data_IF_096906012404
#
_entry.id   IF_096906012404
#
_cell.length_a   1.000
_cell.length_b   1.000
_cell.length_c   1.000
_cell.angle_alpha   90.00
_cell.angle_beta   90.00
_cell.angle_gamma   90.00
#
_symmetry.space_group_name_H-M   'P 1'
#
loop_
_entity.id
_entity.type
_entity.pdbx_description
1 polymer ?
#
# COMPACT_ATOMS: atom_id res chain seq x y z
N UNK A 1 10.30 9.86 -10.04
CA UNK A 1 10.08 10.73 -8.18
C UNK A 1 11.56 10.15 -8.02
N UNK A 2 11.17 11.31 -6.50
CA UNK A 2 12.49 11.32 -5.89
C UNK A 2 11.63 10.62 -4.68
N UNK A 3 12.67 10.40 -3.44
CA UNK A 3 11.68 10.37 -2.05
C UNK A 3 11.85 11.18 -1.43
N UNK A 4 11.05 11.62 -0.38
CA UNK A 4 10.90 12.17 0.28
C UNK A 4 10.93 11.89 1.35
N UNK A 5 11.26 13.15 2.72
CA UNK A 5 11.59 13.14 4.30
C UNK A 5 10.57 13.90 4.46
N UNK A 6 10.08 13.51 6.07
CA UNK A 6 9.34 14.43 6.80
C UNK A 6 10.05 15.09 7.96
N UNK A 7 10.29 16.44 7.55
CA UNK A 7 11.46 16.86 8.25
C UNK A 7 11.11 18.25 9.58
N UNK A 8 9.83 18.31 9.23
CA UNK A 8 8.50 19.05 10.32
C UNK A 8 7.22 18.41 10.36
N UNK A 9 6.43 19.38 11.36
CA UNK A 9 5.08 18.30 11.16
C UNK A 9 3.94 18.71 9.88
N UNK A 10 4.33 19.42 9.18
CA UNK A 10 3.78 19.68 7.24
C UNK A 10 5.20 19.93 6.73
N UNK A 11 5.76 19.53 7.00
CA UNK A 11 7.38 19.78 6.08
C UNK A 11 8.11 18.65 5.82
N UNK A 12 7.77 18.71 4.46
CA UNK A 12 8.50 17.41 3.53
C UNK A 12 9.51 17.87 2.70
N UNK A 13 10.87 17.46 2.51
CA UNK A 13 12.13 17.29 1.65
C UNK A 13 12.49 16.38 0.78
N UNK A 14 12.43 16.93 -0.87
CA UNK A 14 12.80 15.80 -1.64
C UNK A 14 14.24 15.36 -1.35
N UNK A 15 14.90 14.03 -1.59
CA UNK A 15 16.31 13.46 -1.39
C UNK A 15 16.51 13.27 -2.90
N UNK A 16 17.24 14.37 -3.49
CA UNK A 16 18.24 13.97 -4.86
C UNK A 16 19.44 13.48 -4.06
N UNK A 17 20.26 13.05 -5.04
CA UNK A 17 19.85 12.07 -6.29
C UNK A 17 19.07 10.79 -6.30
N UNK A 18 18.36 10.44 -5.25
CA UNK A 18 17.79 9.25 -4.62
C UNK A 18 16.44 9.39 -5.87
N UNK A 19 16.75 8.17 -6.55
CA UNK A 19 14.81 8.42 -7.31
C UNK A 19 14.08 7.12 -7.48
N UNK A 20 13.25 7.05 -7.63
CA UNK A 20 12.31 5.92 -8.25
C UNK A 20 12.89 4.92 -9.91
N UNK A 21 13.00 3.96 -9.64
CA UNK A 21 13.21 3.41 -10.99
C UNK A 21 12.04 3.03 -12.01
N UNK A 22 10.64 3.31 -11.15
CA UNK A 22 9.53 3.81 -12.08
C UNK A 22 8.36 4.05 -11.03
N UNK A 23 7.11 4.57 -11.51
CA UNK A 23 6.55 5.69 -10.43
C UNK A 23 6.26 4.46 -9.46
N UNK A 24 5.88 4.75 -8.11
CA UNK A 24 5.95 4.35 -7.00
C UNK A 24 4.48 3.69 -6.90
N UNK A 25 3.30 4.56 -7.29
CA UNK A 25 2.02 3.76 -7.29
C UNK A 25 2.14 2.57 -8.48
N UNK A 26 2.89 2.50 -9.55
CA UNK A 26 3.17 0.97 -10.67
C UNK A 26 4.30 0.16 -9.61
N UNK A 27 4.55 0.31 -8.81
CA UNK A 27 5.54 -0.41 -7.98
C UNK A 27 5.25 -1.10 -7.34
N UNK A 28 4.14 -0.22 -6.29
CA UNK A 28 3.24 -1.17 -5.65
C UNK A 28 2.06 -2.11 -5.90
N UNK A 29 0.65 -1.48 -7.02
CA UNK A 29 0.34 -1.99 -7.74
C UNK A 29 0.66 -3.54 -8.30
N UNK A 30 2.05 -3.44 -8.80
CA UNK A 30 2.22 -4.97 -9.15
C UNK A 30 3.06 -5.81 -7.92
N UNK A 31 3.15 -5.13 -6.85
CA UNK A 31 3.29 -6.00 -5.73
C UNK A 31 1.99 -6.32 -5.19
N UNK A 32 0.95 -5.57 -5.25
CA UNK A 32 -0.59 -5.87 -4.44
C UNK A 32 -0.98 -6.96 -5.44
N UNK A 33 -0.95 -6.58 -6.41
CA UNK A 33 -1.40 -7.57 -7.87
C UNK A 33 -0.98 -9.55 -7.70
N UNK A 34 0.64 -9.06 -7.49
CA UNK A 34 1.59 -10.65 -6.72
C UNK A 34 0.81 -10.81 -5.68
N UNK A 35 0.78 -10.52 -4.65
CA UNK A 35 0.09 -10.76 -3.39
C UNK A 35 -1.17 -11.04 -3.37
N UNK A 36 -1.81 -11.19 -3.87
CA UNK A 36 -3.53 -10.85 -3.90
C UNK A 36 -3.42 -12.64 -4.82
N UNK A 37 -2.69 -12.64 -5.81
CA UNK A 37 -2.46 -13.59 -6.31
C UNK A 37 -2.17 -15.27 -5.57
N UNK A 38 -1.09 -14.79 -4.72
CA UNK A 38 -0.81 -15.79 -3.83
C UNK A 38 -1.27 -15.90 -2.65
N UNK A 39 -2.17 -15.08 -2.14
CA UNK A 39 -3.37 -15.53 -1.26
C UNK A 39 -3.77 -16.39 -1.33
N UNK A 40 -4.28 -16.70 -2.29
CA UNK A 40 -5.36 -17.67 -2.70
C UNK A 40 -6.69 -17.34 -2.68
N UNK A 41 -7.16 -15.83 -1.88
CA UNK A 41 -8.49 -15.90 -1.95
C UNK A 41 -9.36 -14.97 -3.29
N UNK A 42 -8.31 -14.48 -4.15
CA UNK A 42 -9.56 -14.66 -5.10
C UNK A 42 -8.77 -15.83 -6.56
N UNK A 43 -9.62 -16.13 -7.78
CA UNK A 43 -9.53 -17.17 -8.32
C UNK A 43 -8.30 -16.49 -9.70
N UNK A 44 -8.74 -15.34 -9.84
CA UNK A 44 -7.99 -14.59 -10.58
C UNK A 44 -7.92 -12.97 -10.19
N UNK A 45 -6.86 -12.41 -10.47
CA UNK A 45 -6.29 -11.44 -10.02
C UNK A 45 -5.58 -10.58 -11.18
N UNK A 46 -6.41 -9.21 -11.92
CA UNK A 46 -6.31 -9.27 -13.40
C UNK A 46 -6.13 -7.50 -13.05
N UNK A 47 -5.65 -6.50 -14.01
CA UNK A 47 -5.21 -5.23 -13.88
C UNK A 47 -5.97 -4.43 -15.04
N UNK A 48 -6.40 -5.26 -16.06
CA UNK A 48 -6.87 -4.77 -17.62
C UNK A 48 -8.28 -4.28 -17.24
N UNK A 49 -9.15 -3.66 -17.44
CA UNK A 49 -10.57 -2.74 -17.39
C UNK A 49 -10.96 -3.32 -18.56
N UNK A 50 -10.00 -3.99 -19.47
CA UNK A 50 -10.97 -5.07 -20.62
C UNK A 50 -11.62 -6.50 -20.39
N UNK A 51 -11.09 -7.01 -19.07
CA UNK A 51 -11.48 -8.47 -18.39
C UNK A 51 -12.52 -8.16 -17.41
N UNK A 52 -13.49 -8.88 -17.83
CA UNK A 52 -14.81 -8.70 -16.57
C UNK A 52 -13.97 -9.17 -14.77
N UNK A 53 -14.47 -8.42 -14.34
CA UNK A 53 -14.55 -8.91 -12.59
C UNK A 53 -15.72 -9.20 -12.30
N UNK A 54 -15.50 -9.83 -10.85
CA UNK A 54 -16.79 -9.60 -10.03
C UNK A 54 -16.78 -8.35 -8.99
N UNK A 55 -15.61 -7.61 -8.54
CA UNK A 55 -14.60 -7.50 -7.87
C UNK A 55 -13.52 -6.26 -8.28
N UNK A 56 -13.77 -4.64 -8.24
CA UNK A 56 -12.61 -3.59 -8.37
C UNK A 56 -12.35 -3.58 -7.64
N UNK A 57 -10.77 -3.63 -6.91
CA UNK A 57 -10.21 -2.54 -5.70
C UNK A 57 -9.59 -1.65 -6.29
N UNK A 58 -9.68 -0.25 -5.69
CA UNK A 58 -9.17 0.77 -5.84
C UNK A 58 -8.41 0.80 -4.68
N UNK A 59 -7.11 1.00 -4.90
CA UNK A 59 -6.01 1.78 -4.09
C UNK A 59 -5.15 2.86 -4.24
N UNK A 60 -4.74 3.97 -3.40
CA UNK A 60 -4.23 5.06 -3.46
C UNK A 60 -2.82 4.98 -2.06
N UNK A 61 -1.56 5.34 -2.38
CA UNK A 61 -0.76 5.30 -1.84
C UNK A 61 -0.43 7.10 -0.99
N UNK A 62 -0.99 6.99 0.33
CA UNK A 62 -1.23 8.57 0.81
C UNK A 62 -0.37 8.94 1.48
N UNK A 63 0.88 8.06 1.99
CA UNK A 63 1.92 7.96 2.88
C UNK A 63 3.09 7.60 1.78
N UNK A 64 4.08 8.05 1.93
CA UNK A 64 5.55 7.27 1.30
C UNK A 64 6.60 7.96 1.73
N UNK A 65 7.21 8.33 3.00
CA UNK A 65 8.40 9.09 3.32
C UNK A 65 8.88 8.06 4.23
N UNK A 66 10.49 9.07 4.59
CA UNK A 66 11.25 8.70 6.37
C UNK A 66 10.76 9.66 6.76
N UNK A 67 10.47 9.60 8.09
CA UNK A 67 10.39 10.73 8.97
C UNK A 67 12.02 10.90 9.91
N UNK A 68 12.13 12.34 9.73
CA UNK A 68 13.35 12.38 10.04
C UNK A 68 13.71 13.87 11.66
N UNK A 69 12.18 13.94 11.76
CA UNK A 69 11.91 14.90 12.52
C UNK A 69 13.19 14.65 13.94
N UNK A 70 13.61 15.38 14.45
CA UNK A 70 14.48 15.25 15.44
C UNK A 70 13.90 14.91 16.72
N UNK A 71 13.25 15.06 17.32
CA UNK A 71 12.29 15.11 18.36
C UNK A 71 11.27 13.57 18.61
N UNK A 72 11.20 13.09 17.37
CA UNK A 72 11.24 11.41 16.94
C UNK A 72 11.83 10.97 16.78
N UNK A 73 11.90 8.94 17.01
CA UNK A 73 12.85 8.05 16.51
C UNK A 73 12.62 8.14 15.12
N UNK A 74 14.03 8.01 14.08
CA UNK A 74 14.09 7.18 13.00
C UNK A 74 12.77 6.36 12.19
N UNK A 75 11.91 6.71 11.22
CA UNK A 75 10.54 6.24 10.53
C UNK A 75 10.93 5.81 8.98
N UNK A 76 10.41 4.43 8.64
CA UNK A 76 9.93 4.74 7.51
C UNK A 76 8.55 4.11 7.41
N UNK A 77 8.02 5.36 7.03
CA UNK A 77 6.16 5.57 6.72
C UNK A 77 6.11 5.27 5.55
N UNK A 78 5.00 3.88 5.46
CA UNK A 78 3.86 3.64 4.57
C UNK A 78 2.35 3.65 4.70
N UNK A 79 1.64 4.56 4.40
CA UNK A 79 0.03 4.74 4.46
C UNK A 79 -0.16 4.65 2.75
N UNK A 80 -1.90 3.09 3.05
CA UNK A 80 -2.31 3.20 1.82
C UNK A 80 -3.55 3.33 2.38
N UNK A 81 -4.41 3.61 1.26
CA UNK A 81 -6.17 3.46 1.61
C UNK A 81 -6.52 2.37 0.21
N UNK A 82 -7.62 1.42 0.53
CA UNK A 82 -8.05 0.61 -0.25
C UNK A 82 -9.55 0.34 -0.25
N UNK A 83 -10.16 0.38 -1.59
CA UNK A 83 -11.62 0.12 -1.86
C UNK A 83 -12.26 -0.71 -2.82
N UNK A 84 -12.82 -1.53 -1.91
CA UNK A 84 -13.24 -3.03 -2.72
C UNK A 84 -14.43 -2.83 -3.10
N UNK A 85 -15.15 -2.60 -4.30
CA UNK A 85 -16.50 -2.38 -4.95
C UNK A 85 -16.78 -4.16 -5.53
N UNK A 86 -18.39 -4.22 -5.50
CA UNK A 86 -18.31 -5.35 -6.65
C UNK A 86 -18.93 -4.39 -7.96
N UNK A 87 -18.80 -5.59 -9.02
CA UNK A 87 -18.70 -4.78 -10.72
C UNK A 87 -20.02 -5.76 -10.92
N UNK A 88 -20.95 -5.39 -10.20
CA UNK A 88 -22.21 -5.99 -11.15
C UNK A 88 -22.89 -5.19 -11.82
N UNK A 89 -22.84 -4.60 -13.42
CA UNK A 89 -22.96 -3.71 -13.98
C UNK A 89 -24.40 -3.33 -13.82
N UNK A 90 -25.84 -3.26 -12.60
CA UNK A 90 -26.78 -2.44 -12.27
C UNK A 90 -26.28 -1.03 -11.02
N UNK A 91 -25.47 -2.16 -9.87
CA UNK A 91 -24.86 -2.01 -8.85
C UNK A 91 -23.79 -2.45 -8.27
N UNK A 92 -22.88 -0.89 -8.13
CA UNK A 92 -21.68 -1.32 -7.78
C UNK A 92 -22.15 -0.98 -5.98
N UNK A 93 -21.79 -1.68 -5.24
CA UNK A 93 -21.59 -1.34 -3.70
C UNK A 93 -20.21 -1.74 -3.08
N UNK A 94 -20.56 -0.99 -1.97
CA UNK A 94 -18.96 -1.07 -1.55
C UNK A 94 -18.78 -2.37 -0.18
N UNK A 95 -17.71 -2.73 -0.61
CA UNK A 95 -17.22 -4.27 0.15
C UNK A 95 -16.75 -3.90 1.10
N UNK A 96 -15.85 -3.65 0.89
CA UNK A 96 -14.59 -2.85 1.95
C UNK A 96 -13.50 -2.01 1.81
N UNK A 97 -13.88 -1.42 2.77
CA UNK A 97 -13.07 0.08 2.83
C UNK A 97 -12.00 -0.16 3.89
N UNK A 98 -11.07 0.28 3.66
CA UNK A 98 -9.61 0.28 4.97
C UNK A 98 -8.59 0.96 4.37
N UNK A 99 -8.14 1.60 5.66
CA UNK A 99 -6.86 2.49 5.61
C UNK A 99 -5.54 1.87 6.59
N UNK A 100 -4.75 1.70 5.61
CA UNK A 100 -3.20 1.13 6.77
C UNK A 100 -2.30 2.08 6.48
N UNK A 101 -1.95 2.19 8.08
CA UNK A 101 -0.35 2.77 8.23
C UNK A 101 0.25 2.10 8.81
N UNK A 102 1.46 1.90 8.65
CA UNK A 102 3.15 1.21 8.99
C UNK A 102 3.92 2.10 9.06
N UNK A 103 4.73 2.01 10.13
CA UNK A 103 5.66 3.10 10.35
C UNK A 103 6.63 1.77 11.20
N UNK A 104 8.06 1.73 9.92
CA UNK A 104 9.17 1.12 10.53
C UNK A 104 10.07 1.35 11.39
N UNK A 105 10.61 1.26 12.73
CA UNK A 105 11.96 1.99 12.82
C UNK A 105 12.69 1.77 12.70
N UNK A 106 13.28 2.42 12.12
CA UNK A 106 15.21 2.62 11.33
C UNK A 106 16.02 3.15 12.67
N UNK A 107 17.15 2.90 11.96
CA UNK A 107 18.87 3.06 12.48
C UNK A 107 18.80 4.66 12.35
N UNK A 108 18.52 4.80 11.96
CA UNK A 108 18.61 6.54 11.03
C UNK A 108 17.71 6.88 9.27
N UNK A 109 17.39 7.70 9.02
CA UNK A 109 16.41 8.30 8.35
C UNK A 109 17.78 8.22 6.89
N UNK A 110 17.89 7.50 6.40
CA UNK A 110 19.38 7.36 5.10
C UNK A 110 18.01 6.60 4.08
N UNK A 111 18.09 7.03 2.26
CA UNK A 111 17.47 6.61 1.87
C UNK A 111 17.34 5.41 1.39
N UNK A 112 18.58 4.62 1.69
CA UNK A 112 18.52 3.12 2.10
C UNK A 112 18.13 2.59 3.13
N UNK A 113 17.75 2.77 4.05
CA UNK A 113 17.27 2.50 5.27
C UNK A 113 16.17 3.25 4.92
N UNK A 114 15.10 3.84 4.91
CA UNK A 114 14.05 3.96 4.43
C UNK A 114 13.20 3.10 3.60
N UNK A 115 13.73 3.05 2.62
CA UNK A 115 13.42 2.04 1.35
C UNK A 115 13.57 0.37 1.91
N UNK A 116 14.14 0.23 3.11
CA UNK A 116 14.53 -0.76 3.26
C UNK A 116 13.59 -1.17 4.09
N UNK A 117 13.06 -0.22 5.37
CA UNK A 117 12.42 -0.15 5.67
C UNK A 117 10.19 0.02 5.44
N UNK A 118 10.17 0.82 4.34
CA UNK A 118 9.13 0.41 3.11
C UNK A 118 8.75 -0.78 2.58
N UNK A 119 10.12 -1.79 2.26
CA UNK A 119 9.90 -2.89 2.16
C UNK A 119 9.29 -4.20 3.12
N UNK A 120 9.80 -3.90 4.15
CA UNK A 120 8.87 -4.53 5.13
C UNK A 120 7.56 -4.05 5.75
N UNK A 121 7.30 -2.64 5.45
CA UNK A 121 6.38 -2.33 5.97
C UNK A 121 4.99 -2.50 4.48
N UNK A 122 5.64 -2.74 3.61
CA UNK A 122 4.77 -3.27 2.23
C UNK A 122 4.24 -4.40 3.15
N UNK A 123 5.19 -5.37 3.20
CA UNK A 123 4.81 -6.77 3.59
C UNK A 123 4.05 -6.85 5.28
N UNK A 124 3.79 -6.03 5.88
CA UNK A 124 3.08 -6.26 6.88
C UNK A 124 1.59 -5.48 6.21
N UNK A 125 1.72 -4.53 6.00
CA UNK A 125 0.59 -4.18 5.67
C UNK A 125 -0.48 -4.75 4.18
N UNK A 126 0.62 -5.38 3.86
CA UNK A 126 -0.70 -6.56 2.58
C UNK A 126 -0.68 -7.90 3.37
N UNK A 127 -0.35 -8.08 4.13
CA UNK A 127 -0.57 -9.09 5.35
C UNK A 127 -1.70 -9.01 5.59
N UNK A 128 -2.03 -7.75 6.52
CA UNK A 128 -3.08 -6.95 7.25
C UNK A 128 -4.15 -6.84 6.37
N UNK A 129 -3.93 -6.49 5.16
CA UNK A 129 -5.39 -6.76 3.97
C UNK A 129 -5.39 -8.10 3.78
N UNK A 130 -4.74 -8.89 3.59
CA UNK A 130 -5.24 -10.58 3.11
C UNK A 130 -6.38 -10.61 4.59
N UNK A 131 -5.61 -10.24 6.13
CA UNK A 131 -6.59 -10.70 6.72
C UNK A 131 -7.76 -9.88 6.58
N UNK A 132 -7.82 -8.95 6.51
CA UNK A 132 -9.41 -8.30 6.41
C UNK A 132 -10.13 -8.69 5.23
N UNK A 133 -9.23 -9.00 4.00
CA UNK A 133 -9.93 -10.07 3.38
C UNK A 133 -10.46 -11.12 3.69
N UNK A 134 -9.80 -11.97 4.66
CA UNK A 134 -10.12 -13.21 4.49
C UNK A 134 -11.27 -12.92 5.68
N UNK A 135 -11.03 -12.26 6.93
CA UNK A 135 -11.99 -12.08 7.86
C UNK A 135 -13.29 -11.75 7.29
N UNK A 136 -13.32 -10.97 5.64
CA UNK A 136 -14.71 -10.30 5.30
C UNK A 136 -15.63 -11.40 4.24
N UNK A 137 -14.39 -12.16 3.90
CA UNK A 137 -14.94 -13.63 2.74
C UNK A 137 -15.48 -14.58 3.75
N UNK A 138 -15.25 -15.09 4.74
CA UNK A 138 -15.61 -16.43 5.74
C UNK A 138 -16.61 -15.79 6.42
N UNK A 139 -17.36 -14.40 6.53
CA UNK A 139 -18.55 -14.00 7.08
C UNK A 139 -19.67 -14.30 6.33
N UNK A 140 -19.27 -14.66 4.58
CA UNK A 140 -19.78 -14.11 3.62
C UNK A 140 -20.40 -15.74 2.95
N UNK A 141 -19.07 -16.48 3.36
CA UNK A 141 -19.17 -18.20 2.47
C UNK A 141 -20.24 -18.72 3.42
N UNK A 142 -21.06 -19.25 2.54
CA UNK A 142 -22.22 -20.33 4.09
C UNK A 142 -21.70 -21.75 4.44
#
# INVERSE_FOLDING_TARGET
>A
QTLVFRVGNNEYRTQPPHEFFSEPQEMFTEQLKRWLQKSGLFSQVVINEDTPADMVLESAVTGLYGDQREQFSPQAVLEMQFFLMSDDQNNAEPLLQTGLRIEIDIEQTTPENVVKGWKQGLEELLATLEDDFSGYFSKRSP
#
